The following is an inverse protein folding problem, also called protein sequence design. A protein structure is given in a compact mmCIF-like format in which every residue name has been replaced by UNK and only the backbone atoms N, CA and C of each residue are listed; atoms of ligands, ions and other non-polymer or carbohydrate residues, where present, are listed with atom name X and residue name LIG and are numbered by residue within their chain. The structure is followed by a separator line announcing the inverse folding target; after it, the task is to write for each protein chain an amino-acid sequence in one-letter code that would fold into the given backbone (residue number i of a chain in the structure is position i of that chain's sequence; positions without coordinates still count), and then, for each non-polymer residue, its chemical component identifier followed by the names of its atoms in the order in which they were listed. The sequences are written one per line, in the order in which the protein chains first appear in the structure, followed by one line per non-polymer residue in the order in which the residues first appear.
data_IF_974426161262
#
_entry.id   IF_974426161262
#
_cell.length_a   1.000
_cell.length_b   1.000
_cell.length_c   1.000
_cell.angle_alpha   90.00
_cell.angle_beta   90.00
_cell.angle_gamma   90.00
#
_symmetry.space_group_name_H-M   'P 1'
#
loop_
_entity.id
_entity.type
_entity.pdbx_description
1 polymer ?
#
# COMPACT_ATOMS: atom_id res chain seq x y z
N UNK A 1 -23.67 69.47 22.34
CA UNK A 1 -25.04 70.40 22.68
C UNK A 1 -25.99 69.19 23.07
N UNK A 2 -25.98 68.89 24.55
CA UNK A 2 -27.03 67.90 24.55
C UNK A 2 -28.36 68.17 25.21
N UNK A 3 -29.85 67.68 25.13
CA UNK A 3 -30.07 67.28 26.18
C UNK A 3 -30.87 65.58 26.12
N UNK A 4 -30.81 64.72 26.69
CA UNK A 4 -31.18 64.20 27.72
C UNK A 4 -31.92 65.07 28.88
N UNK A 5 -33.76 64.37 29.12
CA UNK A 5 -33.88 63.57 30.10
C UNK A 5 -35.56 63.73 29.80
N UNK A 6 -35.89 62.13 30.52
CA UNK A 6 -35.93 61.20 31.78
C UNK A 6 -37.10 60.35 31.78
N UNK A 7 -37.19 59.81 32.32
CA UNK A 7 -37.94 59.17 33.29
C UNK A 7 -39.55 59.12 33.57
N UNK A 8 -40.70 57.71 33.85
CA UNK A 8 -40.45 57.03 34.48
C UNK A 8 -42.14 56.45 34.96
N UNK A 9 -41.78 55.08 35.47
CA UNK A 9 -42.83 53.67 35.67
C UNK A 9 -44.13 53.74 35.68
N UNK A 10 -44.77 52.26 35.16
CA UNK A 10 -45.52 51.84 35.75
C UNK A 10 -46.21 50.69 35.06
N UNK A 11 -46.48 49.45 35.28
CA UNK A 11 -45.83 48.76 36.31
C UNK A 11 -47.27 47.26 36.11
N UNK A 12 -46.78 46.39 36.81
CA UNK A 12 -47.82 44.95 36.62
C UNK A 12 -48.22 44.11 35.15
N UNK A 13 -48.01 42.86 35.07
CA UNK A 13 -47.64 41.14 36.23
C UNK A 13 -49.00 40.52 36.54
N UNK A 14 -49.26 40.55 35.56
CA UNK A 14 -49.37 38.37 35.78
C UNK A 14 -50.83 38.21 36.10
N UNK A 15 -51.67 36.71 35.50
CA UNK A 15 -52.25 35.85 36.25
C UNK A 15 -53.80 36.48 35.95
N UNK A 16 -54.28 35.66 35.17
CA UNK A 16 -54.94 33.78 35.78
C UNK A 16 -55.90 33.31 35.18
N UNK A 17 -55.86 31.82 34.73
CA UNK A 17 -56.80 31.37 34.09
C UNK A 17 -57.76 30.74 34.56
N UNK A 18 -59.28 29.73 33.82
CA UNK A 18 -59.94 28.47 34.18
C UNK A 18 -61.61 28.63 34.23
N UNK A 19 -62.27 27.88 33.82
CA UNK A 19 -63.16 27.49 33.98
C UNK A 19 -63.32 25.93 32.99
N UNK A 20 -63.84 24.43 33.78
CA UNK A 20 -63.74 22.92 33.64
C UNK A 20 -64.98 22.46 33.49
N UNK A 21 -65.06 21.03 33.39
CA UNK A 21 -64.69 20.23 32.67
C UNK A 21 -65.65 19.54 31.65
N UNK A 22 -65.10 18.37 31.16
CA UNK A 22 -65.35 17.06 30.97
C UNK A 22 -64.62 15.92 30.45
N UNK A 23 -64.72 14.88 31.17
CA UNK A 23 -64.55 13.39 30.37
C UNK A 23 -63.34 13.07 30.27
N UNK A 24 -63.06 12.06 31.75
CA UNK A 24 -61.76 10.61 31.85
C UNK A 24 -62.93 9.51 31.35
N UNK A 25 -62.08 8.92 30.52
CA UNK A 25 -61.72 8.01 29.89
C UNK A 25 -60.24 7.04 29.22
N UNK A 26 -59.63 6.37 30.05
CA UNK A 26 -58.34 5.43 29.69
C UNK A 26 -58.65 4.79 28.58
N UNK A 27 -57.87 4.81 27.47
CA UNK A 27 -57.58 4.06 26.90
C UNK A 27 -55.76 3.74 26.36
N UNK A 28 -55.16 3.04 26.81
CA UNK A 28 -53.84 2.79 26.84
C UNK A 28 -53.88 2.84 25.72
N UNK A 29 -52.74 3.24 24.75
CA UNK A 29 -52.33 3.06 23.47
C UNK A 29 -50.78 2.97 23.96
N UNK A 30 -50.40 1.55 23.75
CA UNK A 30 -49.10 1.53 24.08
C UNK A 30 -47.94 2.29 22.96
N UNK A 31 -46.87 2.91 23.50
CA UNK A 31 -46.17 3.49 22.07
C UNK A 31 -45.44 2.69 21.36
N UNK A 32 -45.62 2.23 20.23
CA UNK A 32 -44.43 1.40 19.52
C UNK A 32 -43.58 1.65 19.41
N UNK A 33 -42.69 0.87 20.16
CA UNK A 33 -41.17 0.58 19.95
C UNK A 33 -40.64 1.51 18.51
N UNK A 34 -40.11 2.36 17.96
CA UNK A 34 -39.50 2.57 17.13
C UNK A 34 -38.58 2.31 17.40
N UNK A 35 -38.56 1.05 16.55
CA UNK A 35 -37.12 -0.11 16.02
C UNK A 35 -35.96 1.20 16.00
N UNK A 36 -34.94 1.37 17.06
CA UNK A 36 -33.24 1.82 16.93
C UNK A 36 -32.73 0.95 16.66
N UNK A 37 -33.02 -0.02 15.25
CA UNK A 37 -31.92 -0.64 14.33
C UNK A 37 -30.60 0.12 13.91
N UNK A 38 -29.67 0.36 14.86
CA UNK A 38 -28.19 0.68 15.21
C UNK A 38 -27.98 -0.30 13.77
N UNK A 39 -28.09 -0.25 12.88
CA UNK A 39 -27.15 -0.89 12.07
C UNK A 39 -26.31 -0.65 11.81
N UNK A 40 -25.33 -0.94 11.96
CA UNK A 40 -24.01 -0.03 11.76
C UNK A 40 -23.57 -1.00 9.69
N UNK A 41 -24.19 0.24 8.94
CA UNK A 41 -23.87 -0.02 7.52
C UNK A 41 -22.58 -0.16 7.33
N UNK A 42 -22.23 -1.55 7.33
CA UNK A 42 -21.06 -2.18 7.50
C UNK A 42 -19.82 -1.37 6.26
N UNK A 43 -19.06 -0.52 6.89
CA UNK A 43 -18.20 0.00 6.29
C UNK A 43 -17.69 -1.21 5.67
N UNK A 44 -17.60 -1.92 4.53
CA UNK A 44 -16.52 -2.37 4.14
C UNK A 44 -15.09 -1.65 3.94
N UNK A 45 -14.31 -1.86 5.00
CA UNK A 45 -13.17 -1.21 4.81
C UNK A 45 -12.81 -1.93 3.64
N UNK A 46 -12.63 -1.45 2.42
CA UNK A 46 -12.26 -1.87 1.12
C UNK A 46 -10.99 -1.88 1.78
N UNK A 47 -10.84 -3.22 1.86
CA UNK A 47 -9.07 -4.41 2.02
C UNK A 47 -8.94 -3.72 0.49
N UNK A 48 -7.97 -3.27 0.33
CA UNK A 48 -7.18 -2.71 -0.90
C UNK A 48 -6.63 -3.97 -1.76
N UNK A 49 -7.90 -4.17 -2.84
CA UNK A 49 -7.84 -5.61 -3.23
C UNK A 49 -6.24 -6.24 -3.18
N UNK A 50 -5.39 -6.79 -2.76
CA UNK A 50 -4.42 -7.68 -3.09
C UNK A 50 -4.37 -7.75 -4.37
N UNK A 51 -3.38 -6.94 -5.05
CA UNK A 51 -3.36 -7.27 -6.71
C UNK A 51 -2.99 -8.51 -6.55
N UNK A 52 -4.20 -9.11 -7.51
CA UNK A 52 -3.96 -10.79 -7.70
C UNK A 52 -2.60 -10.65 -8.79
N UNK A 53 -1.94 -11.69 -8.06
CA UNK A 53 -0.63 -12.13 -8.84
C UNK A 53 -0.99 -12.15 -10.23
N UNK A 54 0.00 -11.78 -11.14
CA UNK A 54 -0.33 -12.21 -12.34
C UNK A 54 1.08 -12.89 -13.47
N UNK A 55 1.19 -13.55 -12.24
CA UNK A 55 1.63 -15.08 -13.02
C UNK A 55 0.91 -16.38 -13.21
N UNK A 56 1.72 -16.58 -14.36
CA UNK A 56 0.66 -17.63 -15.09
C UNK A 56 1.85 -19.03 -15.63
N UNK A 57 0.91 -19.86 -15.69
CA UNK A 57 1.64 -21.19 -16.13
C UNK A 57 3.07 -21.77 -16.91
N UNK A 58 2.67 -20.62 -17.50
CA UNK A 58 4.52 -20.31 -18.32
C UNK A 58 5.82 -19.23 -17.30
N UNK A 59 4.86 -18.55 -16.04
CA UNK A 59 5.80 -18.00 -15.61
C UNK A 59 7.02 -18.87 -14.71
N UNK A 60 8.53 -18.40 -14.79
CA UNK A 60 9.14 -19.39 -14.12
C UNK A 60 9.07 -18.69 -12.63
N UNK A 61 9.73 -19.63 -11.97
CA UNK A 61 9.74 -19.35 -10.35
C UNK A 61 10.54 -17.71 -10.04
N UNK A 62 11.55 -17.10 -11.10
CA UNK A 62 12.37 -16.26 -10.65
C UNK A 62 11.26 -14.80 -10.80
N UNK A 63 10.77 -15.43 -12.29
CA UNK A 63 9.15 -13.97 -12.17
C UNK A 63 8.53 -14.02 -11.23
N UNK A 64 8.12 -15.10 -10.99
CA UNK A 64 7.05 -15.19 -9.26
C UNK A 64 7.75 -14.45 -8.17
N UNK A 65 9.25 -14.92 -7.88
CA UNK A 65 9.86 -14.36 -6.68
C UNK A 65 10.18 -12.67 -6.98
N UNK A 66 10.72 -12.31 -8.44
CA UNK A 66 10.54 -10.97 -8.81
C UNK A 66 9.45 -10.43 -8.51
N UNK A 67 8.10 -10.68 -8.83
CA UNK A 67 6.47 -10.30 -8.62
C UNK A 67 6.21 -9.42 -6.96
N UNK A 68 6.12 -8.51 -7.58
CA UNK A 68 6.05 -7.50 -6.29
C UNK A 68 7.07 -6.99 -5.10
N UNK A 69 8.03 -7.57 -5.79
CA UNK A 69 9.49 -7.01 -4.99
C UNK A 69 9.35 -5.21 -5.18
N UNK A 70 9.80 -4.70 -4.12
CA UNK A 70 9.63 -2.82 -4.01
C UNK A 70 11.01 -2.37 -5.19
N UNK A 71 11.99 -3.04 -5.39
CA UNK A 71 12.79 -2.91 -6.48
C UNK A 71 12.80 -3.14 -8.25
N UNK A 72 12.53 -2.39 -8.80
CA UNK A 72 12.01 -2.54 -10.22
C UNK A 72 12.89 -3.07 -10.87
N UNK A 73 12.64 -4.43 -11.23
CA UNK A 73 13.28 -5.74 -11.94
C UNK A 73 14.15 -4.90 -13.15
N UNK A 74 13.57 -4.03 -13.49
CA UNK A 74 14.10 -2.89 -14.57
C UNK A 74 15.09 -1.76 -14.32
N UNK A 75 14.97 -1.56 -13.52
CA UNK A 75 16.08 -0.33 -12.70
C UNK A 75 17.46 -0.82 -13.65
N UNK A 76 17.70 0.28 -14.59
CA UNK A 76 19.14 0.79 -15.10
C UNK A 76 20.21 1.20 -13.98
N UNK A 77 21.51 0.59 -14.23
CA UNK A 77 22.30 1.35 -13.25
C UNK A 77 22.52 2.93 -13.95
N UNK A 78 22.21 3.92 -14.38
CA UNK A 78 22.14 4.86 -14.74
C UNK A 78 21.07 6.01 -13.76
N UNK A 79 19.63 4.93 -13.67
CA UNK A 79 18.65 4.83 -13.11
C UNK A 79 18.76 5.25 -11.64
N UNK A 80 19.62 3.87 -11.47
CA UNK A 80 19.97 3.67 -10.00
C UNK A 80 20.99 4.99 -9.53
N UNK A 81 21.88 5.58 -10.07
CA UNK A 81 22.85 6.48 -9.25
C UNK A 81 22.00 7.59 -9.97
N UNK A 82 21.14 7.76 -10.70
CA UNK A 82 20.34 9.57 -10.51
C UNK A 82 19.31 9.24 -9.25
N UNK A 83 19.00 8.45 -9.10
CA UNK A 83 18.23 7.90 -7.46
C UNK A 83 18.92 8.27 -6.19
N UNK A 84 20.54 7.37 -6.16
CA UNK A 84 20.85 7.45 -4.86
C UNK A 84 22.20 7.98 -4.80
N UNK A 85 23.03 8.31 -5.53
CA UNK A 85 24.09 8.84 -5.65
C UNK A 85 23.97 10.48 -6.39
N UNK A 86 22.97 10.56 -7.51
CA UNK A 86 22.15 12.16 -7.74
C UNK A 86 22.86 12.13 -9.39
N UNK A 87 22.94 13.53 -9.90
CA UNK A 87 22.66 13.19 -11.52
C UNK A 87 24.36 13.80 -11.71
N UNK A 88 25.30 13.34 -11.23
CA UNK A 88 26.75 13.61 -11.24
C UNK A 88 27.40 12.24 -11.60
N UNK A 89 26.63 11.25 -11.17
CA UNK A 89 27.61 10.20 -11.75
C UNK A 89 26.61 9.41 -12.62
N UNK A 90 27.08 9.22 -13.79
CA UNK A 90 26.53 8.44 -15.02
C UNK A 90 27.87 7.70 -15.52
N UNK A 91 27.35 6.23 -16.12
CA UNK A 91 28.25 5.26 -17.07
C UNK A 91 27.76 5.63 -18.19
N UNK A 92 28.74 5.21 -19.77
CA UNK A 92 28.12 5.33 -20.65
C UNK A 92 27.06 4.45 -21.14
N UNK A 93 26.49 4.44 -22.20
CA UNK A 93 25.00 3.69 -22.48
C UNK A 93 25.30 2.02 -22.44
N UNK A 94 26.73 1.83 -23.42
CA UNK A 94 26.75 0.50 -23.16
C UNK A 94 27.40 -0.67 -22.10
N UNK A 95 27.30 0.77 -20.81
CA UNK A 95 27.79 -0.01 -19.38
C UNK A 95 26.23 0.18 -18.56
N UNK A 96 25.53 0.75 -18.86
CA UNK A 96 24.23 1.24 -18.58
C UNK A 96 23.52 -0.05 -18.62
N UNK A 97 23.28 -1.19 -17.97
CA UNK A 97 22.99 -2.43 -17.84
C UNK A 97 21.99 -2.27 -17.04
N UNK A 98 20.87 -3.48 -16.67
CA UNK A 98 20.07 -3.53 -15.37
C UNK A 98 21.44 -3.96 -14.13
N UNK A 99 20.22 -3.51 -13.01
CA UNK A 99 20.71 -3.77 -11.58
C UNK A 99 21.33 -5.10 -11.29
N UNK A 100 20.26 -5.75 -11.86
CA UNK A 100 20.18 -7.31 -12.02
C UNK A 100 21.53 -8.03 -12.39
N UNK A 101 22.20 -7.65 -13.51
CA UNK A 101 23.37 -7.78 -14.38
C UNK A 101 24.95 -6.81 -13.53
N UNK A 102 24.42 -5.70 -13.06
CA UNK A 102 25.47 -4.96 -12.49
C UNK A 102 26.07 -5.71 -11.10
N UNK A 103 25.29 -6.05 -10.69
CA UNK A 103 25.03 -6.71 -9.10
C UNK A 103 26.06 -7.91 -9.10
N UNK A 104 26.10 -8.75 -10.21
CA UNK A 104 27.10 -10.01 -10.50
C UNK A 104 28.42 -9.94 -11.12
N UNK A 105 28.82 -8.64 -11.43
CA UNK A 105 30.05 -8.21 -11.94
C UNK A 105 30.54 -6.66 -11.97
N UNK A 106 30.31 -6.20 -11.05
CA UNK A 106 30.07 -4.69 -10.79
C UNK A 106 31.52 -4.04 -11.47
N UNK A 107 32.67 -4.27 -11.11
CA UNK A 107 33.76 -3.68 -11.96
C UNK A 107 33.63 -3.84 -12.88
N UNK A 108 33.16 -5.11 -14.07
CA UNK A 108 32.95 -4.48 -15.26
C UNK A 108 32.26 -3.36 -15.89
N UNK A 109 31.41 -2.77 -15.52
CA UNK A 109 30.54 -1.72 -15.58
C UNK A 109 30.67 -0.48 -14.99
N UNK A 110 31.31 -0.38 -13.81
CA UNK A 110 32.50 0.67 -13.30
C UNK A 110 33.83 0.68 -13.28
N UNK A 111 34.53 1.76 -14.06
CA UNK A 111 35.83 1.85 -14.32
C UNK A 111 36.38 2.74 -12.87
N UNK A 112 35.93 3.75 -12.36
CA UNK A 112 36.14 5.01 -11.28
C UNK A 112 35.92 3.67 -10.49
N UNK A 113 36.62 3.60 -9.75
CA UNK A 113 36.99 2.82 -8.23
C UNK A 113 36.21 3.51 -7.31
N UNK A 114 36.30 5.18 -6.98
CA UNK A 114 36.06 5.41 -6.35
C UNK A 114 34.19 5.86 -6.01
N UNK A 115 33.98 5.70 -7.40
CA UNK A 115 32.43 5.85 -7.65
C UNK A 115 31.74 4.20 -7.23
N UNK A 116 32.37 3.15 -7.62
CA UNK A 116 32.24 1.74 -7.55
C UNK A 116 32.21 1.85 -5.86
N UNK A 117 33.15 2.15 -5.25
CA UNK A 117 33.14 1.96 -3.94
C UNK A 117 31.99 2.98 -3.27
N UNK A 118 31.52 3.81 -3.61
CA UNK A 118 30.06 4.63 -3.04
C UNK A 118 29.03 4.21 -3.70
N UNK A 119 29.12 3.08 -4.59
CA UNK A 119 27.68 2.45 -4.69
C UNK A 119 27.78 1.76 -4.34
N UNK A 120 28.78 0.38 -3.64
CA UNK A 120 28.91 -0.46 -2.74
C UNK A 120 28.43 -0.20 -1.49
N UNK A 121 28.51 0.52 -0.94
CA UNK A 121 28.48 1.25 0.60
C UNK A 121 27.20 1.68 0.53
N UNK A 122 26.10 1.96 -0.46
CA UNK A 122 24.71 2.31 -0.18
C UNK A 122 23.79 1.50 -0.02
N UNK A 123 23.07 1.94 1.41
CA UNK A 123 22.32 0.46 1.69
C UNK A 123 21.11 0.14 0.79
N UNK A 124 20.84 0.93 -0.28
CA UNK A 124 19.80 -0.10 -1.24
C UNK A 124 20.53 -0.94 -2.40
N UNK A 125 21.82 -0.21 -2.79
CA UNK A 125 22.77 -1.37 -3.08
C UNK A 125 22.78 -2.71 -2.69
N UNK A 126 23.22 -2.51 -1.18
CA UNK A 126 23.52 -3.80 -0.10
C UNK A 126 22.35 -4.86 0.05
N UNK A 127 21.09 -3.97 -0.30
CA UNK A 127 19.94 -4.46 -0.48
C UNK A 127 19.11 -5.17 -1.61
N UNK A 128 19.61 -4.45 -2.63
CA UNK A 128 19.84 -5.56 -3.79
C UNK A 128 20.25 -6.46 -4.14
N UNK A 129 21.69 -6.88 -3.73
CA UNK A 129 22.32 -7.37 -3.76
C UNK A 129 21.89 -8.50 -3.06
N UNK A 130 21.66 -8.35 -1.79
CA UNK A 130 20.92 -9.59 -1.30
C UNK A 130 19.84 -9.96 -1.59
N UNK A 131 18.55 -9.67 -2.43
CA UNK A 131 17.67 -9.63 -2.92
C UNK A 131 18.04 -10.62 -4.06
N UNK A 132 18.97 -10.16 -5.38
CA UNK A 132 19.07 -10.84 -6.18
C UNK A 132 20.05 -12.02 -5.96
N UNK A 133 20.98 -12.37 -5.00
CA UNK A 133 21.88 -13.23 -4.17
C UNK A 133 20.61 -14.02 -4.05
N UNK A 134 19.60 -13.51 -3.10
CA UNK A 134 19.06 -14.49 -2.80
C UNK A 134 17.68 -15.46 -3.69
N UNK A 135 17.17 -14.49 -4.52
CA UNK A 135 16.57 -15.10 -5.73
C UNK A 135 17.45 -16.09 -6.82
N UNK A 136 19.00 -15.91 -7.16
CA UNK A 136 19.70 -16.19 -7.76
C UNK A 136 19.99 -18.33 -7.04
N UNK A 137 19.78 -18.03 -5.73
CA UNK A 137 20.48 -18.99 -4.70
C UNK A 137 18.92 -19.99 -4.94
N UNK A 138 18.16 -19.59 -4.62
CA UNK A 138 16.56 -20.17 -4.66
C UNK A 138 16.61 -20.98 -5.85
N UNK A 139 16.65 -20.23 -7.05
CA UNK A 139 16.56 -20.72 -8.51
C UNK A 139 17.57 -21.51 -8.91
N UNK A 140 18.58 -21.43 -8.29
CA UNK A 140 19.56 -22.78 -9.03
C UNK A 140 19.13 -23.80 -7.80
N UNK A 141 18.79 -23.52 -6.42
CA UNK A 141 18.53 -24.68 -6.03
C UNK A 141 17.06 -26.12 -6.50
N UNK A 142 16.34 -24.69 -6.89
CA UNK A 142 15.08 -25.28 -7.29
C UNK A 142 15.44 -26.31 -8.43
N UNK A 143 16.38 -26.18 -9.17
CA UNK A 143 16.73 -26.48 -10.79
C UNK A 143 15.70 -26.14 -11.60
N UNK A 144 15.86 -24.81 -11.78
CA UNK A 144 14.77 -23.99 -12.54
C UNK A 144 14.86 -23.25 -13.81
N UNK A 145 15.81 -24.67 -14.10
CA UNK A 145 15.28 -23.95 -16.11
C UNK A 145 14.29 -23.75 -16.60
N UNK A 146 13.39 -24.31 -16.18
CA UNK A 146 11.84 -24.59 -16.39
C UNK A 146 10.53 -24.08 -15.94
N UNK A 147 9.35 -24.13 -17.23
CA UNK A 147 8.34 -23.25 -16.17
C UNK A 147 7.61 -23.94 -15.15
N UNK A 148 6.36 -23.04 -14.62
CA UNK A 148 5.74 -23.76 -13.66
C UNK A 148 4.85 -25.13 -13.97
N UNK A 149 4.68 -24.85 -15.64
CA UNK A 149 4.00 -26.08 -16.38
C UNK A 149 4.91 -27.52 -16.35
N UNK A 150 6.03 -27.46 -16.58
CA UNK A 150 6.90 -28.39 -16.75
C UNK A 150 7.64 -28.95 -15.80
N UNK A 151 7.36 -28.48 -14.35
CA UNK A 151 7.80 -28.63 -12.96
C UNK A 151 6.46 -29.71 -12.74
N UNK A 152 5.19 -29.21 -12.20
CA UNK A 152 4.35 -29.81 -12.13
C UNK A 152 4.37 -31.26 -13.05
N UNK A 153 4.01 -31.12 -14.56
CA UNK A 153 4.33 -32.19 -15.34
C UNK A 153 5.08 -33.38 -14.63
N UNK A 154 6.67 -32.69 -14.17
CA UNK A 154 7.40 -33.50 -13.73
C UNK A 154 6.95 -34.19 -12.12
N UNK A 155 6.85 -33.25 -11.48
CA UNK A 155 6.07 -33.67 -10.05
C UNK A 155 5.16 -35.68 -10.60
N UNK A 156 4.07 -35.25 -11.22
CA UNK A 156 3.09 -35.60 -11.94
C UNK A 156 3.52 -37.39 -12.52
N UNK A 157 5.17 -37.40 -13.15
CA UNK A 157 5.79 -38.55 -13.93
C UNK A 157 6.30 -39.12 -12.68
N UNK A 158 7.08 -38.03 -11.62
CA UNK A 158 8.06 -39.26 -10.69
C UNK A 158 6.81 -40.00 -9.96
N UNK A 159 5.81 -39.65 -9.48
CA UNK A 159 4.96 -40.98 -8.67
C UNK A 159 4.47 -41.61 -9.41
N UNK A 160 4.75 -42.00 -10.75
CA UNK A 160 4.05 -43.76 -11.12
C UNK A 160 5.41 -44.62 -11.19
N UNK A 161 6.08 -44.25 -10.32
CA UNK A 161 6.75 -45.65 -10.51
C UNK A 161 6.85 -45.78 -9.34
#
# INVERSE_FOLDING_TARGET
MLPKRNRVQGGNARSRASAVPQGVRQRRARPESEDVTDQPAATHIRVEEARQPQWTMNSTVKDILMEGSTFSTNMKLNDFLRNYVGGRAAVDEDSNVTMQVFVQEPDDYVQDQRLLEEILNLTAYQALELFINFITRVCSLLNNGGTMKERIRSLYLYGKN
#
